data_IF_617738503371
#
_entry.id   IF_617738503371
#
_cell.length_a   1.000
_cell.length_b   1.000
_cell.length_c   1.000
_cell.angle_alpha   90.00
_cell.angle_beta   90.00
_cell.angle_gamma   90.00
#
_symmetry.space_group_name_H-M   'P 1'
#
loop_
_entity.id
_entity.type
_entity.pdbx_description
1 polymer ?
#
# COMPACT_ATOMS: atom_id res chain seq x y z
N UNK A 1 42.40 15.98 15.98
CA UNK A 1 40.92 16.16 15.60
C UNK A 1 40.71 15.70 14.44
N UNK A 2 40.72 14.16 13.77
CA UNK A 2 41.05 13.57 12.32
C UNK A 2 39.83 13.45 11.98
N UNK A 3 39.76 14.76 10.71
CA UNK A 3 38.50 14.67 10.26
C UNK A 3 37.86 13.12 9.95
N UNK A 4 37.24 12.43 10.24
CA UNK A 4 36.60 11.22 9.26
C UNK A 4 36.17 11.76 8.13
N UNK A 5 37.32 11.19 7.23
CA UNK A 5 37.09 11.08 6.20
C UNK A 5 36.04 9.50 5.89
N UNK A 6 34.78 9.88 5.94
CA UNK A 6 33.84 8.75 6.17
C UNK A 6 33.82 8.09 4.47
N UNK A 7 34.18 7.06 4.11
CA UNK A 7 33.96 5.91 2.87
C UNK A 7 32.77 6.62 2.40
N UNK A 8 32.79 6.50 0.99
CA UNK A 8 31.66 6.56 0.39
C UNK A 8 30.46 5.62 0.39
N UNK A 9 31.13 4.14 0.95
CA UNK A 9 30.17 3.18 1.30
C UNK A 9 29.65 3.58 2.94
N UNK A 10 30.37 4.00 3.52
CA UNK A 10 29.49 4.15 5.39
C UNK A 10 28.72 5.51 5.19
N UNK A 11 29.05 6.49 4.24
CA UNK A 11 28.04 7.85 3.31
C UNK A 11 26.45 6.41 3.20
N UNK A 12 26.79 6.09 1.80
CA UNK A 12 25.35 5.30 1.58
C UNK A 12 24.90 4.13 2.62
N UNK A 13 25.68 3.54 3.47
CA UNK A 13 24.60 2.89 4.54
C UNK A 13 24.23 3.30 5.73
N UNK A 14 24.93 4.46 6.29
CA UNK A 14 24.11 5.79 6.70
C UNK A 14 23.04 6.18 6.65
N UNK A 15 22.86 6.62 5.57
CA UNK A 15 21.70 7.17 4.12
C UNK A 15 21.26 6.21 4.32
N UNK A 16 20.86 4.69 3.90
CA UNK A 16 20.13 3.66 3.65
C UNK A 16 19.49 3.39 5.11
N UNK A 17 19.92 3.48 6.41
CA UNK A 17 19.94 3.47 7.65
C UNK A 17 19.08 4.58 8.08
N UNK A 18 19.16 5.67 7.42
CA UNK A 18 17.81 6.82 7.75
C UNK A 18 16.54 7.09 6.67
N UNK A 19 17.06 5.97 5.58
CA UNK A 19 15.89 6.21 4.80
C UNK A 19 14.93 4.34 5.28
N UNK A 20 15.53 3.11 5.81
CA UNK A 20 15.07 2.24 6.28
C UNK A 20 13.99 3.06 7.80
N UNK A 21 14.97 3.41 8.50
CA UNK A 21 13.54 3.75 9.42
C UNK A 21 12.63 4.96 9.32
N UNK A 22 12.98 5.59 8.28
CA UNK A 22 12.10 7.10 8.02
C UNK A 22 10.86 5.37 6.84
N UNK A 23 11.27 4.50 6.10
CA UNK A 23 10.00 4.18 5.20
C UNK A 23 9.43 3.01 6.40
N UNK A 24 10.25 2.65 7.69
CA UNK A 24 9.45 1.83 8.69
C UNK A 24 8.59 2.38 9.35
N UNK A 25 8.52 3.78 9.48
CA UNK A 25 7.60 5.03 10.45
C UNK A 25 6.34 4.88 9.39
N UNK A 26 6.58 5.29 8.19
CA UNK A 26 5.77 6.01 6.99
C UNK A 26 5.02 4.20 6.90
N UNK A 27 5.57 3.43 6.76
CA UNK A 27 4.58 1.78 6.84
C UNK A 27 3.77 1.72 7.47
N UNK A 28 3.98 1.67 9.12
CA UNK A 28 3.36 1.76 10.36
C UNK A 28 2.08 2.96 10.15
N UNK A 29 2.23 4.13 9.86
CA UNK A 29 1.34 5.20 9.97
C UNK A 29 0.82 4.86 8.87
N UNK A 30 0.90 3.86 8.04
CA UNK A 30 -0.04 4.18 6.70
C UNK A 30 -0.65 3.12 7.08
N UNK A 31 -0.71 1.78 7.48
CA UNK A 31 -1.16 1.05 8.33
C UNK A 31 -2.42 1.05 9.24
N UNK A 32 -1.85 2.24 10.08
CA UNK A 32 -2.50 3.02 11.03
C UNK A 32 -4.02 3.80 10.20
N UNK A 33 -3.30 4.45 9.31
CA UNK A 33 -4.57 5.19 8.05
C UNK A 33 -5.43 4.12 8.16
N UNK A 34 -5.00 2.89 7.42
CA UNK A 34 -6.11 2.39 6.89
C UNK A 34 -6.49 1.69 7.65
N UNK A 35 -6.46 1.06 8.46
CA UNK A 35 -7.05 0.93 9.87
C UNK A 35 -8.55 2.07 10.27
N UNK A 36 -7.87 3.45 10.39
CA UNK A 36 -8.55 3.84 11.08
C UNK A 36 -9.70 5.12 9.87
N UNK A 37 -9.32 4.51 8.59
CA UNK A 37 -9.91 4.88 7.66
C UNK A 37 -11.00 3.69 6.99
N UNK A 38 -10.71 2.78 7.96
CA UNK A 38 -11.85 1.92 7.57
C UNK A 38 -11.42 1.21 6.29
N UNK A 39 -10.86 1.22 5.61
CA UNK A 39 -10.80 0.63 4.46
C UNK A 39 -10.25 -0.89 3.59
N UNK A 40 -10.21 -1.68 5.01
CA UNK A 40 -9.53 -2.91 5.24
C UNK A 40 -11.58 -3.63 5.42
N UNK A 41 -12.14 -3.13 6.20
CA UNK A 41 -13.27 -3.10 6.55
C UNK A 41 -14.48 -3.15 4.89
N UNK A 42 -14.03 -1.81 4.55
CA UNK A 42 -14.73 -1.55 3.36
C UNK A 42 -14.47 -2.25 2.17
N UNK A 43 -13.08 -2.94 1.74
CA UNK A 43 -13.13 -3.80 1.29
C UNK A 43 -13.91 -5.51 1.73
N UNK A 44 -13.55 -5.65 2.89
CA UNK A 44 -14.20 -7.15 2.96
C UNK A 44 -15.18 -7.05 3.36
N UNK A 45 -16.45 -5.57 3.07
CA UNK A 45 -17.96 -5.50 3.15
C UNK A 45 -18.31 -5.93 1.89
N UNK A 46 -17.32 -5.84 0.55
CA UNK A 46 -17.83 -6.03 -0.57
C UNK A 46 -17.49 -7.53 -1.65
N UNK A 47 -16.89 -8.70 -0.34
CA UNK A 47 -16.66 -9.41 -0.81
C UNK A 47 -14.64 -9.75 -0.86
N UNK A 48 -14.34 -8.87 -0.67
CA UNK A 48 -12.41 -8.86 -0.32
C UNK A 48 -11.71 -8.65 -1.91
N UNK A 49 -12.43 -7.64 -2.12
CA UNK A 49 -12.28 -7.19 -3.38
C UNK A 49 -12.80 -5.91 -4.25
N UNK A 50 -11.79 -4.62 -4.21
CA UNK A 50 -12.76 -3.31 -4.45
C UNK A 50 -11.85 -2.42 -5.31
N UNK A 51 -12.70 -1.60 -5.83
CA UNK A 51 -12.17 -0.75 -7.13
C UNK A 51 -11.82 0.78 -6.22
N UNK A 52 -11.25 2.05 -6.21
CA UNK A 52 -11.02 3.13 -5.95
C UNK A 52 -12.71 3.29 -5.41
N UNK A 53 -12.92 3.70 -6.25
CA UNK A 53 -14.50 4.47 -6.11
C UNK A 53 -14.87 3.77 -5.14
N UNK A 54 -15.16 2.49 -5.11
CA UNK A 54 -16.06 1.84 -3.92
C UNK A 54 -15.52 1.90 -2.55
N UNK A 55 -14.07 1.59 -2.38
CA UNK A 55 -13.78 2.00 -1.39
C UNK A 55 -13.58 3.60 -0.93
N UNK A 56 -13.84 4.79 -1.87
CA UNK A 56 -13.93 5.86 -1.51
C UNK A 56 -15.03 5.89 -1.18
N UNK A 57 -16.33 5.56 -1.50
CA UNK A 57 -17.74 5.47 -1.20
C UNK A 57 -17.85 4.71 0.40
N UNK A 58 -17.33 3.85 0.51
CA UNK A 58 -17.48 3.09 1.85
C UNK A 58 -16.44 3.65 3.12
N UNK A 59 -15.33 4.58 2.76
CA UNK A 59 -15.13 5.53 3.66
C UNK A 59 -15.67 7.09 3.43
N UNK A 60 -15.73 7.38 4.95
CA UNK A 60 -15.73 9.01 4.99
C UNK A 60 -15.66 9.74 4.24
N UNK A 61 -15.01 9.55 3.09
CA UNK A 61 -13.92 10.09 2.17
C UNK A 61 -14.60 11.11 1.54
N UNK A 62 -14.62 13.02 1.50
CA UNK A 62 -15.06 13.35 0.19
C UNK A 62 -14.40 13.26 -1.25
N UNK A 63 -15.11 13.23 -2.61
CA UNK A 63 -14.31 12.71 -3.18
C UNK A 63 -13.30 13.37 -3.63
N UNK A 64 -13.53 14.90 -3.23
CA UNK A 64 -11.67 15.69 -3.62
C UNK A 64 -10.52 14.79 -3.34
N UNK A 65 -10.66 13.90 -2.32
CA UNK A 65 -9.63 13.20 -1.59
C UNK A 65 -9.05 12.14 -2.36
N UNK A 66 -9.59 11.34 -2.87
CA UNK A 66 -9.44 10.15 -4.07
C UNK A 66 -8.01 10.06 -4.26
N UNK A 67 -7.57 11.08 -4.84
CA UNK A 67 -6.20 11.19 -4.63
C UNK A 67 -4.86 10.99 -3.73
N UNK A 68 -5.39 11.28 -2.45
CA UNK A 68 -4.78 10.85 -1.66
C UNK A 68 -4.86 9.29 -0.84
N UNK A 69 -6.34 8.84 -1.07
CA UNK A 69 -6.46 7.30 -0.66
C UNK A 69 -5.84 6.71 -1.72
N UNK A 70 -5.95 6.80 -3.10
CA UNK A 70 -5.38 6.34 -4.53
C UNK A 70 -3.75 5.76 -4.07
N UNK A 71 -3.05 6.91 -3.77
CA UNK A 71 -1.30 7.39 -2.92
C UNK A 71 -0.89 6.27 -2.27
N UNK A 72 -2.20 6.21 -0.99
CA UNK A 72 -1.93 5.09 -0.14
C UNK A 72 -2.08 4.07 0.13
N UNK A 73 -3.19 3.81 -1.34
CA UNK A 73 -3.45 2.13 -1.74
C UNK A 73 -2.36 1.77 -2.61
N UNK A 74 -1.69 2.32 -3.37
CA UNK A 74 -0.56 1.93 -3.93
C UNK A 74 0.36 1.87 -2.92
N UNK A 75 0.71 2.80 -1.86
CA UNK A 75 1.77 2.62 -0.77
C UNK A 75 1.62 0.87 -0.72
N UNK A 76 0.78 1.15 -0.05
CA UNK A 76 0.00 -0.48 0.85
C UNK A 76 0.40 -1.64 -0.05
N UNK A 77 -0.34 -1.52 -1.41
CA UNK A 77 -0.11 -2.77 -2.39
C UNK A 77 1.36 -2.56 -2.52
N UNK A 78 1.86 -1.85 -2.73
CA UNK A 78 3.89 -2.08 -2.77
C UNK A 78 4.48 -2.44 -1.31
N UNK A 79 3.87 -2.40 -0.45
CA UNK A 79 4.53 -2.87 0.90
C UNK A 79 3.99 -4.83 0.69
N UNK A 80 2.52 -5.20 -0.07
CA UNK A 80 2.57 -6.39 -0.08
C UNK A 80 0.96 -6.38 1.03
N UNK A 81 0.65 -5.08 1.71
CA UNK A 81 -0.43 -5.44 2.25
C UNK A 81 -1.59 -5.62 2.15
N UNK A 82 -2.01 -5.16 0.53
CA UNK A 82 -2.76 -5.33 0.12
C UNK A 82 -2.50 -5.61 -1.81
N UNK A 83 -3.06 -6.39 -2.49
CA UNK A 83 -2.75 -6.38 -3.95
C UNK A 83 -3.75 -5.85 -5.01
N UNK A 84 -3.19 -4.91 -5.96
CA UNK A 84 -3.91 -4.72 -6.59
C UNK A 84 -3.78 -5.05 -8.38
N UNK A 85 -4.43 -5.06 -8.41
CA UNK A 85 -4.47 -5.59 -10.15
C UNK A 85 -3.41 -5.38 -10.86
N UNK A 86 -3.15 -4.05 -10.90
CA UNK A 86 -1.66 -3.44 -11.84
C UNK A 86 -0.75 -3.36 -11.27
N UNK A 87 -0.42 -4.32 -10.43
CA UNK A 87 1.08 -4.20 -9.80
C UNK A 87 1.10 -5.52 -10.31
N UNK A 88 2.67 -6.11 -10.95
CA UNK A 88 3.07 -7.53 -10.76
C UNK A 88 3.24 -8.01 -9.83
N UNK A 89 3.35 -9.23 -9.35
CA UNK A 89 2.98 -9.89 -8.28
C UNK A 89 4.45 -9.70 -7.55
N UNK A 90 4.89 -9.29 -7.08
CA UNK A 90 6.25 -9.20 -6.37
C UNK A 90 6.40 -10.67 -5.55
N UNK A 91 7.10 -11.38 -6.78
CA UNK A 91 6.78 -13.03 -5.94
C UNK A 91 6.95 -14.14 -7.49
N UNK A 92 5.83 -13.97 -8.24
CA UNK A 92 5.95 -14.66 -9.71
C UNK A 92 6.51 -14.51 -10.58
N UNK A 93 7.88 -15.73 -11.00
CA UNK A 93 8.41 -15.37 -11.97
C UNK A 93 7.47 -15.77 -13.60
N UNK A 94 7.93 -14.70 -14.18
CA UNK A 94 7.27 -14.62 -15.49
C UNK A 94 6.57 -16.01 -16.22
N UNK A 95 5.11 -15.17 -16.57
CA UNK A 95 4.28 -15.68 -17.42
C UNK A 95 3.87 -15.13 -18.15
N UNK A 96 4.29 -14.38 -19.27
CA UNK A 96 3.56 -13.80 -20.69
C UNK A 96 2.52 -12.68 -20.51
N UNK A 97 3.31 -11.42 -21.08
CA UNK A 97 2.53 -10.45 -21.95
C UNK A 97 1.45 -10.84 -21.92
N UNK A 98 0.18 -10.65 -22.42
CA UNK A 98 -0.45 -9.27 -23.28
C UNK A 98 -0.74 -8.27 -23.05
N UNK A 99 -0.01 -7.32 -23.85
CA UNK A 99 -0.26 -6.15 -24.29
C UNK A 99 -2.10 -5.50 -24.55
N UNK A 100 -2.76 -4.50 -23.71
CA UNK A 100 -4.23 -4.75 -24.01
C UNK A 100 -4.34 -3.34 -24.36
N UNK A 101 -4.06 -2.23 -24.98
CA UNK A 101 -4.41 -0.95 -25.31
C UNK A 101 -6.16 -0.60 -24.86
N UNK A 102 -6.19 0.71 -23.95
CA UNK A 102 -6.83 1.35 -24.14
C UNK A 102 -8.18 0.66 -23.11
N UNK A 103 -8.48 0.59 -21.66
CA UNK A 103 -9.51 0.80 -21.07
C UNK A 103 -9.16 0.77 -19.48
N UNK A 104 -10.57 1.69 -19.22
CA UNK A 104 -10.48 2.26 -17.94
C UNK A 104 -10.70 1.43 -16.73
N UNK A 105 -9.85 -0.05 -17.07
CA UNK A 105 -9.90 -0.84 -16.05
C UNK A 105 -9.95 -0.20 -14.61
N UNK A 106 -10.93 -0.03 -13.76
CA UNK A 106 -10.57 0.13 -12.24
C UNK A 106 -10.06 -0.30 -11.74
N UNK A 107 -8.88 -0.06 -11.28
CA UNK A 107 -7.52 -0.37 -10.26
C UNK A 107 -8.84 -1.60 -9.01
N UNK A 108 -8.21 -3.07 -9.43
CA UNK A 108 -9.22 -3.96 -7.94
C UNK A 108 -8.23 -4.02 -6.77
N UNK A 109 -8.51 -3.63 -6.04
CA UNK A 109 -7.95 -3.86 -4.63
C UNK A 109 -8.32 -4.93 -3.79
N UNK A 110 -7.36 -5.85 -4.09
CA UNK A 110 -7.75 -7.21 -2.96
C UNK A 110 -7.15 -7.70 -1.84
N UNK A 111 -8.06 -8.42 -0.92
CA UNK A 111 -7.40 -8.89 0.36
C UNK A 111 -6.16 -9.50 0.94
N UNK A 112 -5.15 -9.39 1.63
CA UNK A 112 -4.28 -10.76 1.53
C UNK A 112 -4.66 -10.82 2.96
N UNK A 113 -3.97 -12.18 3.42
CA UNK A 113 -4.03 -12.52 4.49
C UNK A 113 -4.01 -11.81 5.89
N UNK A 114 -2.72 -10.77 5.27
CA UNK A 114 -2.36 -9.57 6.57
C UNK A 114 -2.94 -8.75 6.37
N UNK A 115 -4.04 -8.05 5.64
CA UNK A 115 -4.71 -6.96 5.51
C UNK A 115 -6.14 -7.42 6.53
N UNK A 116 -6.48 -8.80 6.28
CA UNK A 116 -7.87 -9.50 7.02
C UNK A 116 -7.16 -9.14 8.72
N UNK A 117 -5.74 -9.20 8.84
CA UNK A 117 -5.88 -9.29 10.48
C UNK A 117 -6.42 -7.47 10.94
N UNK A 118 -6.38 -6.85 10.00
CA UNK A 118 -6.94 -5.01 10.59
C UNK A 118 -8.40 -5.07 10.06
N UNK A 119 -8.92 -5.50 9.69
CA UNK A 119 -10.70 -5.96 10.02
C UNK A 119 -11.02 -5.85 11.14
N UNK A 120 -12.02 -4.47 11.49
CA UNK A 120 -11.99 -4.08 12.68
C UNK A 120 -12.25 -5.51 13.51
N UNK A 121 -11.45 -5.74 14.61
CA UNK A 121 -11.67 -6.73 15.35
C UNK A 121 -12.88 -6.12 16.43
N UNK A 122 -14.10 -6.95 15.83
CA UNK A 122 -15.51 -6.48 17.40
C UNK A 122 -14.99 -7.46 18.50
N UNK A 123 -14.51 -7.00 19.58
CA UNK A 123 -14.22 -7.85 20.63
C UNK A 123 -15.70 -7.48 21.24
N UNK A 124 -15.78 -8.47 21.60
CA UNK A 124 -16.86 -9.20 22.46
C UNK A 124 -16.85 -8.89 23.46
#
# INVERSE_FOLDING_TARGET
>A
MNMDVQSPEDLIHAQYLVFHHCFSYVKSMALKCAVDLGISDAIHSRGCSATLSEIVAGTWINASRMPYVQRLMHFLSISGVFVSSDDPPAGATASSQTAGLAGGEAVVYKLTPTSRLLCRQKQA
#
